data_IF_153270622913
#
_entry.id   IF_153270622913
#
_cell.length_a   1.000
_cell.length_b   1.000
_cell.length_c   1.000
_cell.angle_alpha   90.00
_cell.angle_beta   90.00
_cell.angle_gamma   90.00
#
_symmetry.space_group_name_H-M   'P 1'
#
loop_
_entity.id
_entity.type
_entity.pdbx_description
1 polymer ?
#
# COMPACT_ATOMS: atom_id res chain seq x y z
N UNK A 1 10.94 -8.44 -11.12
CA UNK A 1 10.25 -7.90 -11.19
C UNK A 1 8.54 -7.53 -11.25
N UNK A 2 7.85 -6.75 -10.97
CA UNK A 2 6.67 -6.25 -10.97
C UNK A 2 5.75 -7.18 -12.48
N UNK A 3 5.16 -7.94 -12.25
CA UNK A 3 4.63 -9.09 -13.47
C UNK A 3 3.00 -8.12 -13.86
N UNK A 4 2.44 -7.26 -12.55
CA UNK A 4 1.55 -6.59 -13.10
C UNK A 4 1.27 -5.19 -12.46
N UNK A 5 0.77 -4.05 -13.37
CA UNK A 5 0.02 -2.65 -12.82
C UNK A 5 -0.88 -2.47 -12.71
N UNK A 6 -1.45 -2.33 -11.61
CA UNK A 6 -3.24 -1.60 -11.68
C UNK A 6 -2.78 -0.11 -11.42
N UNK A 7 -3.99 0.25 -11.79
CA UNK A 7 -4.55 1.58 -12.26
C UNK A 7 -6.14 1.94 -12.87
N UNK A 8 -6.18 3.56 -12.80
CA UNK A 8 -7.78 3.31 -12.89
C UNK A 8 -7.76 3.29 -14.74
N UNK A 9 -9.44 3.44 -15.47
CA UNK A 9 -9.19 3.46 -16.89
C UNK A 9 -8.91 4.65 -17.25
N UNK A 10 -8.58 5.40 -16.70
CA UNK A 10 -7.98 7.16 -17.34
C UNK A 10 -6.92 6.51 -17.83
N UNK A 11 -6.24 6.25 -16.95
CA UNK A 11 -4.72 6.39 -16.60
C UNK A 11 -3.83 4.93 -17.33
N UNK A 12 -4.76 4.16 -17.85
CA UNK A 12 -4.32 2.68 -18.27
C UNK A 12 -3.94 2.77 -19.48
N UNK A 13 -4.27 3.57 -20.73
CA UNK A 13 -3.74 3.65 -21.66
C UNK A 13 -2.21 4.62 -21.87
N UNK A 14 -2.08 5.68 -20.83
CA UNK A 14 -0.57 5.98 -20.90
C UNK A 14 0.43 5.18 -20.12
N UNK A 15 -0.40 4.43 -19.00
CA UNK A 15 0.47 3.75 -18.17
C UNK A 15 1.00 2.20 -19.11
N UNK A 16 0.46 2.20 -19.95
CA UNK A 16 0.80 0.37 -21.07
C UNK A 16 1.52 1.30 -21.74
N UNK A 17 1.28 2.11 -22.54
CA UNK A 17 2.43 2.86 -23.02
C UNK A 17 3.55 3.14 -22.97
N UNK A 18 3.93 3.76 -21.47
CA UNK A 18 4.96 3.97 -20.78
C UNK A 18 6.15 2.37 -20.59
N UNK A 19 4.98 1.83 -20.38
CA UNK A 19 5.63 0.14 -19.89
C UNK A 19 6.40 -0.21 -21.05
N UNK A 20 5.81 0.41 -22.10
CA UNK A 20 5.90 -0.64 -23.73
C UNK A 20 7.68 -0.06 -24.07
N UNK A 21 7.52 1.62 -23.58
CA UNK A 21 8.63 2.34 -24.28
C UNK A 21 9.96 2.01 -23.27
N UNK A 22 9.23 1.69 -22.10
CA UNK A 22 10.63 1.53 -20.80
C UNK A 22 11.17 -0.08 -20.92
N UNK A 23 10.60 -0.78 -21.72
CA UNK A 23 11.18 -2.32 -22.11
C UNK A 23 10.54 -2.82 -21.04
N UNK A 24 9.08 -2.46 -20.40
CA UNK A 24 8.17 -3.35 -19.29
C UNK A 24 6.86 -3.96 -20.74
N UNK A 25 7.25 -4.09 -21.69
CA UNK A 25 6.08 -4.42 -22.38
C UNK A 25 5.09 -6.24 -21.65
N UNK A 26 6.14 -6.85 -21.56
CA UNK A 26 5.06 -8.16 -20.68
C UNK A 26 4.33 -7.96 -19.53
N UNK A 27 4.37 -6.68 -18.74
CA UNK A 27 3.71 -6.17 -17.51
C UNK A 27 2.38 -5.88 -18.40
N UNK A 28 1.76 -6.46 -17.82
CA UNK A 28 0.11 -6.21 -17.99
C UNK A 28 -0.26 -4.93 -16.57
N UNK A 29 -1.06 -4.06 -17.56
CA UNK A 29 -1.17 -3.23 -17.43
C UNK A 29 -3.16 -3.45 -16.68
N UNK A 30 -3.38 -3.32 -15.75
CA UNK A 30 -5.42 -3.44 -15.49
C UNK A 30 -6.00 -2.08 -15.03
N UNK A 31 -6.96 -1.47 -15.14
CA UNK A 31 -7.96 -0.69 -15.03
C UNK A 31 -8.82 -1.37 -13.81
N UNK A 32 -9.00 -0.74 -12.35
CA UNK A 32 -9.12 -1.16 -11.20
C UNK A 32 -10.86 -1.11 -11.38
N UNK A 33 -11.35 0.27 -12.20
CA UNK A 33 -12.42 0.81 -12.11
C UNK A 33 -13.56 0.51 -12.98
N UNK A 34 -13.24 -0.71 -13.84
CA UNK A 34 -13.90 -1.48 -14.84
C UNK A 34 -15.07 -2.38 -14.04
N UNK A 35 -16.49 -2.62 -14.39
CA UNK A 35 -16.80 -3.32 -14.00
C UNK A 35 -16.51 -4.31 -14.69
N UNK A 36 -16.13 -5.73 -13.53
CA UNK A 36 -15.66 -6.75 -14.51
C UNK A 36 -16.83 -8.19 -13.98
N UNK A 37 -18.05 -8.13 -15.37
CA UNK A 37 -18.97 -9.97 -15.00
C UNK A 37 -18.82 -10.69 -14.79
N UNK A 38 -17.57 -10.67 -14.27
CA UNK A 38 -16.94 -12.04 -13.21
C UNK A 38 -16.58 -11.62 -11.86
N UNK A 39 -16.52 -10.69 -11.68
CA UNK A 39 -16.13 -9.80 -10.37
C UNK A 39 -16.24 -11.03 -9.01
N UNK A 40 -17.94 -10.69 -9.56
CA UNK A 40 -18.63 -11.68 -7.48
C UNK A 40 -18.41 -13.07 -7.91
N UNK A 41 -17.82 -14.22 -8.97
CA UNK A 41 -17.43 -15.11 -9.40
C UNK A 41 -16.21 -15.99 -8.62
N UNK A 42 -15.08 -14.83 -9.13
CA UNK A 42 -13.59 -14.49 -9.03
C UNK A 42 -13.27 -14.39 -7.38
N UNK A 43 -14.11 -13.83 -6.23
CA UNK A 43 -14.06 -12.76 -5.16
C UNK A 43 -14.43 -14.78 -4.25
N UNK A 44 -15.38 -15.41 -4.64
CA UNK A 44 -15.41 -16.85 -4.04
C UNK A 44 -14.49 -17.88 -4.24
N UNK A 45 -13.38 -17.45 -5.12
CA UNK A 45 -12.81 -17.93 -5.20
C UNK A 45 -10.56 -17.89 -5.02
N UNK A 46 -11.36 -16.37 -4.51
CA UNK A 46 -9.86 -15.72 -3.51
C UNK A 46 -9.22 -16.97 -2.28
N UNK A 47 -8.47 -16.98 -2.65
CA UNK A 47 -7.43 -17.23 -1.54
C UNK A 47 -6.23 -16.64 -0.93
N UNK A 48 -6.04 -15.71 0.17
CA UNK A 48 -5.04 -15.40 0.35
C UNK A 48 -3.71 -16.27 0.17
N UNK A 49 -2.61 -15.27 -0.34
CA UNK A 49 -1.39 -15.32 -0.47
C UNK A 49 -0.40 -16.16 0.83
N UNK A 50 0.28 -17.48 0.62
CA UNK A 50 0.77 -17.67 1.84
C UNK A 50 2.23 -16.81 1.73
N UNK A 51 2.26 -16.02 2.80
CA UNK A 51 3.20 -14.76 3.25
C UNK A 51 4.01 -15.12 4.47
N UNK A 52 5.57 -15.34 4.23
CA UNK A 52 6.72 -15.58 5.27
C UNK A 52 6.54 -14.26 6.05
N UNK A 53 7.50 -14.15 6.95
CA UNK A 53 7.62 -12.86 7.85
C UNK A 53 8.87 -12.17 7.03
N UNK A 54 9.62 -12.67 6.16
CA UNK A 54 10.97 -12.42 5.52
C UNK A 54 10.48 -11.73 4.00
N UNK A 55 9.38 -11.85 4.17
CA UNK A 55 8.60 -11.72 2.46
C UNK A 55 8.54 -10.08 2.19
N UNK A 56 8.60 -9.24 1.46
CA UNK A 56 8.39 -7.86 1.24
C UNK A 56 7.20 -7.65 1.34
N UNK A 57 6.60 -6.87 2.03
CA UNK A 57 5.02 -6.70 2.58
C UNK A 57 4.97 -4.69 1.47
N UNK A 58 5.90 -4.37 1.89
CA UNK A 58 5.69 -3.02 0.79
C UNK A 58 6.69 -2.71 0.18
N UNK A 59 6.94 -1.44 -0.49
CA UNK A 59 7.81 -0.62 -1.02
C UNK A 59 7.66 0.67 -0.72
N UNK A 60 8.34 1.37 0.19
CA UNK A 60 8.26 2.35 0.71
C UNK A 60 8.89 3.54 -0.12
N UNK A 61 8.43 4.26 -1.50
CA UNK A 61 9.44 5.33 -1.22
C UNK A 61 9.62 6.84 -0.63
N UNK A 62 10.83 7.20 -0.69
CA UNK A 62 11.38 8.29 -0.26
C UNK A 62 11.40 9.43 -1.02
N UNK A 63 11.56 10.81 -0.74
CA UNK A 63 11.56 11.53 -1.64
C UNK A 63 13.21 12.14 -2.09
N UNK A 64 14.24 11.32 -1.27
CA UNK A 64 15.13 11.44 -1.24
C UNK A 64 15.89 12.82 -1.48
N UNK A 65 17.24 13.11 -1.28
CA UNK A 65 17.37 14.62 -1.63
C UNK A 65 18.51 14.60 -2.97
N UNK A 66 18.49 13.30 -3.67
CA UNK A 66 18.77 13.12 -5.21
C UNK A 66 17.82 12.81 -6.13
N UNK A 67 17.70 13.21 -7.46
CA UNK A 67 16.86 13.49 -7.76
C UNK A 67 16.14 11.78 -8.59
N UNK A 68 16.64 10.70 -7.96
CA UNK A 68 16.10 9.22 -7.60
C UNK A 68 15.55 8.67 -6.64
N UNK A 69 14.29 8.52 -6.83
CA UNK A 69 13.44 8.07 -5.89
C UNK A 69 13.61 6.80 -5.01
N UNK A 70 14.36 6.45 -3.92
CA UNK A 70 14.67 5.11 -3.30
C UNK A 70 13.45 4.13 -2.75
N UNK A 71 13.49 3.32 -3.00
CA UNK A 71 11.87 2.55 -2.91
C UNK A 71 13.00 1.46 -1.72
N UNK A 72 12.47 1.68 -0.65
CA UNK A 72 12.78 1.01 0.79
C UNK A 72 11.96 -0.33 0.89
N UNK A 73 12.64 -1.65 0.84
CA UNK A 73 11.93 -2.78 1.13
C UNK A 73 11.42 -2.95 2.47
N UNK A 74 10.29 -3.22 2.81
CA UNK A 74 9.89 -3.70 4.10
C UNK A 74 9.36 -4.55 4.53
N UNK A 75 9.34 -5.40 4.77
CA UNK A 75 9.19 -7.18 5.23
C UNK A 75 8.37 -6.76 5.87
N UNK A 76 7.72 -8.69 6.16
CA UNK A 76 6.23 -8.38 7.09
C UNK A 76 6.96 -7.80 8.74
N UNK A 77 8.12 -9.17 8.45
CA UNK A 77 8.76 -9.13 9.84
C UNK A 77 9.05 -7.23 10.66
N UNK A 78 9.80 -6.39 9.34
CA UNK A 78 10.14 -5.16 9.67
C UNK A 78 8.86 -4.48 10.16
N UNK A 79 8.05 -4.58 9.30
CA UNK A 79 6.18 -3.61 9.64
C UNK A 79 5.97 -4.67 11.38
N UNK A 80 5.29 -5.49 11.34
CA UNK A 80 5.17 -6.01 12.78
C UNK A 80 6.22 -5.49 13.80
N UNK A 81 7.50 -5.39 13.74
CA UNK A 81 8.47 -5.27 14.55
C UNK A 81 8.33 -3.29 15.29
N UNK A 82 8.37 -2.75 13.96
CA UNK A 82 7.81 -1.55 14.09
C UNK A 82 6.87 -1.02 14.39
N UNK A 83 5.62 -1.66 14.31
CA UNK A 83 4.23 -1.65 14.84
C UNK A 83 4.13 -1.52 16.49
N UNK A 84 4.89 -3.00 17.11
CA UNK A 84 5.22 -2.83 18.34
C UNK A 84 5.76 -1.50 18.81
N UNK A 85 7.26 -1.13 18.50
CA UNK A 85 8.00 -0.30 19.06
C UNK A 85 6.73 0.87 19.27
N UNK A 86 6.47 1.26 18.04
CA UNK A 86 5.22 2.38 18.02
C UNK A 86 4.35 1.93 19.13
N UNK A 87 3.66 1.38 19.29
CA UNK A 87 2.87 0.76 20.51
C UNK A 87 2.96 0.91 21.78
N UNK A 88 4.51 0.85 22.69
CA UNK A 88 4.99 0.99 23.71
C UNK A 88 6.01 2.37 23.40
N UNK A 89 6.10 2.72 22.37
CA UNK A 89 6.64 4.15 22.64
C UNK A 89 5.65 5.26 22.56
N UNK A 90 4.27 4.69 22.14
CA UNK A 90 3.18 6.01 22.35
C UNK A 90 2.26 5.13 23.90
N UNK A 91 2.44 4.52 24.07
CA UNK A 91 1.26 4.00 25.00
C UNK A 91 0.05 3.10 24.25
N UNK A 92 -0.30 2.84 22.76
CA UNK A 92 -0.72 2.96 22.44
C UNK A 92 -1.98 1.42 22.46
N UNK A 93 -2.62 1.34 22.57
CA UNK A 93 -4.29 0.09 22.30
C UNK A 93 -5.16 -0.10 21.78
N UNK A 94 -5.99 -0.96 21.48
CA UNK A 94 -7.65 -1.44 21.31
C UNK A 94 -8.53 -0.02 22.00
N UNK A 95 -8.60 0.41 22.73
CA UNK A 95 -9.05 1.53 23.12
C UNK A 95 -8.89 2.84 22.41
N UNK A 96 -7.66 3.25 21.79
CA UNK A 96 -7.21 4.15 21.73
C UNK A 96 -7.73 3.81 20.05
N UNK A 97 -8.28 5.92 19.75
CA UNK A 97 -8.57 6.28 18.05
C UNK A 97 -8.05 7.33 17.76
N UNK A 98 -7.44 7.02 16.45
CA UNK A 98 -6.86 7.75 15.51
C UNK A 98 -7.53 8.70 14.65
N UNK A 99 -6.93 9.51 14.40
CA UNK A 99 -7.19 10.12 13.81
C UNK A 99 -6.19 10.96 12.59
N UNK A 100 -5.95 11.67 10.97
CA UNK A 100 -5.45 11.67 10.50
C UNK A 100 -5.63 12.86 9.56
N UNK A 101 -4.67 13.29 8.96
CA UNK A 101 -5.03 13.98 7.30
C UNK A 101 -3.87 13.81 7.04
N UNK A 102 -2.84 13.19 6.87
CA UNK A 102 -1.48 13.08 6.70
C UNK A 102 -1.62 12.10 5.52
N UNK A 103 -0.81 12.44 4.02
CA UNK A 103 -0.79 11.60 2.90
C UNK A 103 -0.40 10.45 3.02
N UNK A 104 -1.74 9.26 2.46
CA UNK A 104 -0.87 7.97 2.56
C UNK A 104 0.28 7.34 2.10
N UNK A 105 0.65 8.19 1.27
CA UNK A 105 2.26 7.94 0.33
C UNK A 105 2.82 7.87 1.42
N UNK A 106 2.99 8.87 2.57
CA UNK A 106 3.66 9.06 3.44
C UNK A 106 4.32 7.89 4.57
N UNK A 107 5.14 8.20 5.04
CA UNK A 107 5.68 6.68 6.54
C UNK A 107 4.56 6.93 7.31
N UNK A 108 3.96 8.30 7.99
CA UNK A 108 3.08 8.69 9.17
C UNK A 108 1.97 8.26 8.58
N UNK A 109 1.56 9.23 8.04
CA UNK A 109 -0.11 8.67 7.01
C UNK A 109 -0.47 6.98 7.22
N UNK A 110 0.80 6.07 5.88
CA UNK A 110 0.87 4.90 6.05
C UNK A 110 0.76 4.22 7.36
N UNK A 111 1.71 3.89 8.05
CA UNK A 111 2.18 3.00 8.94
C UNK A 111 1.41 3.56 10.17
N UNK A 112 1.44 4.96 10.76
CA UNK A 112 1.34 5.33 11.89
C UNK A 112 -0.84 5.31 12.07
N UNK A 113 -1.22 5.55 10.27
CA UNK A 113 -2.65 6.29 11.00
C UNK A 113 -3.68 5.31 10.26
N UNK A 114 -2.91 3.83 9.91
CA UNK A 114 -3.87 3.34 8.46
C UNK A 114 -3.36 1.80 9.35
N UNK A 115 -2.10 1.64 9.32
CA UNK A 115 -1.48 0.28 9.24
C UNK A 115 -1.31 -0.08 10.78
N UNK A 116 -1.52 0.66 12.02
CA UNK A 116 -0.94 0.80 13.33
C UNK A 116 -2.54 0.54 14.29
N UNK A 117 -3.94 1.57 13.73
CA UNK A 117 -4.82 1.28 14.16
C UNK A 117 -5.96 -0.14 13.68
N UNK A 118 -4.87 -0.69 11.98
CA UNK A 118 -5.79 -1.63 11.92
C UNK A 118 -4.84 -2.93 12.60
N UNK A 119 -3.90 -2.82 12.70
CA UNK A 119 -2.76 -4.26 14.07
C UNK A 119 -3.65 -3.84 15.34
N UNK A 120 -3.21 -2.94 16.10
CA UNK A 120 -4.42 -3.31 16.89
C UNK A 120 -5.83 -3.26 17.19
N UNK A 121 -6.47 -3.55 15.96
CA UNK A 121 -8.27 -3.73 16.03
C UNK A 121 -8.92 -2.03 16.33
N UNK A 122 -8.60 -1.28 15.80
CA UNK A 122 -9.37 -0.22 16.54
C UNK A 122 -9.60 0.53 15.01
N UNK A 123 -10.66 1.70 15.60
CA UNK A 123 -10.78 3.29 14.40
C UNK A 123 -9.80 3.82 14.02
N UNK A 124 -9.94 3.78 12.97
CA UNK A 124 -9.13 5.31 12.13
C UNK A 124 -10.21 6.13 11.18
N UNK A 125 -10.21 7.94 11.84
CA UNK A 125 -10.76 8.63 10.72
C UNK A 125 -9.99 9.06 10.65
N UNK A 126 -9.98 9.33 9.08
CA UNK A 126 -9.20 9.97 7.56
C UNK A 126 -10.03 11.16 7.41
N UNK A 127 -9.59 12.66 7.71
CA UNK A 127 -10.15 13.43 7.20
C UNK A 127 -8.90 13.34 5.62
N UNK A 128 -9.99 14.70 4.52
CA UNK A 128 -9.43 14.97 3.92
C UNK A 128 -8.15 15.53 3.49
N UNK A 129 -7.17 15.29 3.45
CA UNK A 129 -5.79 16.29 3.29
C UNK A 129 -5.62 17.51 2.40
N UNK A 130 -7.15 17.78 2.06
CA UNK A 130 -7.04 19.10 0.88
C UNK A 130 -6.90 20.09 1.36
N UNK A 131 -5.45 20.77 1.46
CA UNK A 131 -5.68 22.49 1.07
C UNK A 131 -4.43 22.72 -0.49
#
# INVERSE_FOLDING_TARGET
GARMVLTDSEHAGDTSLWLAVTGRGDTVCLATDLEHATAEAAADAWTPPRTGPDDLALLQYTSGSTSRPRGVMVTHRNLLANQEALRRLLATSSADRFTSWLPHYHDMGLIAHILHPLWLGTLSVQLPSDS
#
